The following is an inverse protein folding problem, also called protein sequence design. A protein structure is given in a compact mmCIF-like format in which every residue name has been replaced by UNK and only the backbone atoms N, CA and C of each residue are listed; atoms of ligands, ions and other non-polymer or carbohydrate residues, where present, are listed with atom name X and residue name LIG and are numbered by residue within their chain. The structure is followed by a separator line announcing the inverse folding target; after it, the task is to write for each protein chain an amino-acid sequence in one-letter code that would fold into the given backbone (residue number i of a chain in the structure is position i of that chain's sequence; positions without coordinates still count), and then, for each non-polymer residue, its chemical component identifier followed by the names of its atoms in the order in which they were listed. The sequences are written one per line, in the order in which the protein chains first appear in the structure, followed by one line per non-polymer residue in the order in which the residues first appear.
data_IF_712633002867
#
_entry.id   IF_712633002867
#
_cell.length_a   1.000
_cell.length_b   1.000
_cell.length_c   1.000
_cell.angle_alpha   90.00
_cell.angle_beta   90.00
_cell.angle_gamma   90.00
#
_symmetry.space_group_name_H-M   'P 1'
#
loop_
_entity.id
_entity.type
_entity.pdbx_description
1 polymer ?
#
# COMPACT_ATOMS: atom_id res chain seq x y z
N UNK A 1 -49.32 1.95 -57.23
CA UNK A 1 -48.27 2.27 -56.49
C UNK A 1 -47.73 1.51 -55.74
N UNK A 2 -46.80 0.76 -56.28
CA UNK A 2 -45.83 -0.43 -55.00
C UNK A 2 -44.60 0.13 -54.47
N UNK A 3 -45.08 0.04 -53.39
CA UNK A 3 -44.12 0.20 -52.08
C UNK A 3 -43.28 -0.76 -52.15
N UNK A 4 -41.69 -0.66 -52.17
CA UNK A 4 -40.55 -1.52 -52.02
C UNK A 4 -39.64 -1.38 -50.79
N UNK A 5 -40.18 -2.43 -50.65
CA UNK A 5 -39.54 -2.41 -48.83
C UNK A 5 -37.96 -3.33 -48.80
N UNK A 6 -36.87 -2.40 -48.38
CA UNK A 6 -35.31 -3.20 -48.88
C UNK A 6 -35.05 -3.43 -47.15
N UNK A 7 -34.63 -4.89 -46.45
CA UNK A 7 -34.26 -4.90 -45.68
C UNK A 7 -32.55 -5.87 -45.97
N UNK A 8 -31.60 -5.66 -45.35
CA UNK A 8 -30.01 -5.92 -45.13
C UNK A 8 -29.58 -6.48 -44.70
N UNK A 9 -29.77 -7.70 -44.37
CA UNK A 9 -28.62 -8.56 -43.43
C UNK A 9 -27.47 -8.73 -43.71
N UNK A 10 -26.41 -8.37 -43.01
CA UNK A 10 -24.72 -8.43 -43.21
C UNK A 10 -24.19 -9.63 -41.88
N UNK A 11 -23.95 -10.94 -42.28
CA UNK A 11 -23.47 -11.42 -41.53
C UNK A 11 -21.56 -11.41 -41.99
N UNK A 12 -20.63 -11.02 -40.93
CA UNK A 12 -19.37 -11.43 -40.91
C UNK A 12 -19.28 -12.93 -40.73
N UNK A 13 -18.69 -13.83 -41.42
CA UNK A 13 -18.24 -15.63 -40.90
C UNK A 13 -16.34 -15.04 -40.95
N UNK A 14 -16.02 -14.21 -41.16
CA UNK A 14 -14.43 -13.85 -41.02
C UNK A 14 -14.27 -12.65 -40.74
N UNK A 15 -13.82 -12.56 -39.57
CA UNK A 15 -13.09 -10.94 -38.99
C UNK A 15 -11.64 -10.66 -39.13
N UNK A 16 -10.85 -11.44 -39.67
CA UNK A 16 -9.44 -11.98 -39.39
C UNK A 16 -8.79 -11.44 -38.26
N UNK A 17 -9.46 -11.49 -37.51
CA UNK A 17 -8.83 -11.52 -35.73
C UNK A 17 -9.73 -9.97 -35.20
N UNK A 18 -9.83 -9.41 -36.18
CA UNK A 18 -10.75 -8.20 -35.67
C UNK A 18 -11.44 -8.03 -34.35
N UNK A 19 -12.27 -8.79 -34.02
CA UNK A 19 -13.07 -8.93 -33.21
C UNK A 19 -12.66 -9.42 -31.65
N UNK A 20 -11.35 -10.17 -32.12
CA UNK A 20 -10.35 -10.66 -31.15
C UNK A 20 -9.70 -9.67 -30.40
N UNK A 21 -9.59 -8.88 -31.57
CA UNK A 21 -8.08 -7.47 -31.01
C UNK A 21 -9.34 -6.47 -30.47
N UNK A 22 -10.42 -6.64 -30.51
CA UNK A 22 -11.43 -5.36 -30.13
C UNK A 22 -11.56 -5.79 -28.39
N UNK A 23 -11.92 -7.02 -28.06
CA UNK A 23 -11.57 -7.72 -26.78
C UNK A 23 -10.21 -7.46 -26.49
N UNK A 24 -9.14 -7.89 -26.75
CA UNK A 24 -7.82 -7.46 -25.93
C UNK A 24 -7.71 -6.36 -25.34
N UNK A 25 -7.91 -5.51 -26.39
CA UNK A 25 -7.79 -3.89 -26.33
C UNK A 25 -8.70 -3.63 -24.71
N UNK A 26 -9.88 -3.21 -25.06
CA UNK A 26 -10.49 -3.23 -23.93
C UNK A 26 -9.61 -3.88 -22.41
N UNK A 27 -9.66 -5.22 -22.04
CA UNK A 27 -8.96 -5.90 -21.57
C UNK A 27 -7.64 -5.30 -21.18
N UNK A 28 -6.76 -4.94 -21.94
CA UNK A 28 -5.64 -4.64 -21.80
C UNK A 28 -5.43 -3.11 -21.29
N UNK A 29 -6.46 -2.56 -21.46
CA UNK A 29 -6.57 -1.20 -20.86
C UNK A 29 -7.13 -1.65 -19.54
N UNK A 30 -7.78 -2.28 -19.01
CA UNK A 30 -8.17 -2.34 -17.86
C UNK A 30 -6.98 -2.91 -16.97
N UNK A 31 -6.31 -4.11 -17.07
CA UNK A 31 -5.05 -4.06 -16.20
C UNK A 31 -4.24 -3.69 -16.31
N UNK A 32 -3.97 -2.21 -17.00
CA UNK A 32 -2.97 -1.20 -17.09
C UNK A 32 -3.13 -0.03 -15.75
N UNK A 33 -5.10 0.06 -16.02
CA UNK A 33 -5.21 0.68 -15.23
C UNK A 33 -4.96 0.19 -13.31
N UNK A 34 -5.52 -0.97 -13.58
CA UNK A 34 -5.37 -1.92 -12.55
C UNK A 34 -3.96 -1.85 -11.70
N UNK A 35 -3.31 -2.16 -12.39
CA UNK A 35 -1.43 -2.06 -12.23
C UNK A 35 -1.20 -0.61 -11.60
N UNK A 36 -1.80 0.61 -12.25
CA UNK A 36 -1.77 1.86 -11.76
C UNK A 36 -1.95 2.19 -10.69
N UNK A 37 -3.55 1.99 -10.55
CA UNK A 37 -4.10 2.06 -9.07
C UNK A 37 -2.97 1.00 -7.94
N UNK A 38 -2.41 0.10 -8.03
CA UNK A 38 -1.62 -0.74 -7.08
C UNK A 38 -0.09 -0.11 -6.79
N UNK A 39 0.33 0.52 -7.95
CA UNK A 39 1.35 1.24 -7.81
C UNK A 39 0.99 2.40 -6.82
N UNK A 40 0.03 2.87 -7.07
CA UNK A 40 -0.34 4.33 -6.42
C UNK A 40 -0.63 4.06 -5.03
N UNK A 41 -1.24 2.38 -4.69
CA UNK A 41 -1.24 1.92 -3.27
C UNK A 41 0.12 2.31 -2.76
N UNK A 42 1.05 1.66 -3.13
CA UNK A 42 2.30 1.11 -2.94
C UNK A 42 2.92 2.42 -2.34
N UNK A 43 2.94 3.22 -3.56
CA UNK A 43 3.89 4.71 -3.22
C UNK A 43 3.43 5.36 -1.85
N UNK A 44 1.52 5.62 -1.84
CA UNK A 44 1.06 6.07 -0.63
C UNK A 44 1.39 4.95 0.66
N UNK A 45 1.70 3.66 0.32
CA UNK A 45 1.95 3.48 1.71
C UNK A 45 3.68 3.29 2.07
N UNK A 46 4.60 3.19 1.20
CA UNK A 46 5.88 4.26 1.21
C UNK A 46 6.14 5.67 1.46
N UNK A 47 5.31 6.04 1.24
CA UNK A 47 5.49 7.70 1.34
C UNK A 47 5.07 7.83 3.18
N UNK A 48 4.07 6.81 3.64
CA UNK A 48 3.66 7.29 4.91
C UNK A 48 4.99 6.49 5.95
N UNK A 49 5.24 5.31 5.42
CA UNK A 49 6.38 4.86 6.30
C UNK A 49 7.59 5.53 6.17
N UNK A 50 7.98 6.35 5.12
CA UNK A 50 8.95 7.11 5.17
C UNK A 50 8.97 8.27 5.90
N UNK A 51 7.50 8.79 6.16
CA UNK A 51 7.58 9.93 7.09
C UNK A 51 7.74 9.37 8.48
N UNK A 52 7.18 8.33 8.64
CA UNK A 52 6.90 8.23 10.08
C UNK A 52 8.16 7.29 10.74
N UNK A 53 9.15 6.85 9.67
CA UNK A 53 10.92 6.24 9.92
C UNK A 53 11.12 7.97 10.07
N UNK A 54 11.17 9.04 9.57
CA UNK A 54 11.95 10.42 9.90
C UNK A 54 11.45 10.47 10.77
N UNK A 55 10.50 11.06 11.46
CA UNK A 55 9.61 11.40 12.79
C UNK A 55 10.09 10.71 13.66
N UNK A 56 10.33 9.18 13.52
CA UNK A 56 11.17 8.60 14.75
C UNK A 56 12.34 9.28 14.91
N UNK A 57 13.36 8.57 13.72
CA UNK A 57 14.46 9.07 13.40
C UNK A 57 14.87 10.63 14.17
N UNK A 58 14.28 11.19 14.25
CA UNK A 58 14.49 12.36 14.33
C UNK A 58 14.17 12.63 15.93
N UNK A 59 13.16 12.11 16.60
CA UNK A 59 12.67 11.61 18.06
C UNK A 59 13.92 11.26 18.48
N UNK A 60 14.76 10.00 18.35
CA UNK A 60 15.76 9.35 18.68
C UNK A 60 16.95 10.46 18.99
N UNK A 61 17.02 11.27 17.52
CA UNK A 61 18.06 12.26 17.43
C UNK A 61 18.38 13.40 18.66
N UNK A 62 16.98 14.04 18.85
CA UNK A 62 16.91 14.97 20.12
C UNK A 62 17.01 13.96 20.74
N UNK A 63 16.43 13.39 21.55
CA UNK A 63 17.15 12.41 22.59
C UNK A 63 18.71 12.52 23.12
N UNK A 64 19.46 11.91 21.82
CA UNK A 64 21.06 12.07 22.10
C UNK A 64 21.27 13.57 21.84
N UNK A 65 20.89 14.26 21.03
CA UNK A 65 21.75 15.83 21.32
C UNK A 65 21.01 16.35 22.60
N UNK A 66 19.98 15.99 23.59
CA UNK A 66 19.60 16.67 24.64
C UNK A 66 20.54 15.98 25.55
N UNK A 67 20.77 15.01 25.45
CA UNK A 67 22.38 13.89 26.84
C UNK A 67 23.48 14.59 26.20
N UNK A 68 23.54 14.93 24.69
CA UNK A 68 25.01 15.79 24.55
C UNK A 68 25.22 17.15 25.18
N UNK A 69 23.77 17.64 25.20
CA UNK A 69 23.44 19.30 26.07
C UNK A 69 23.93 18.87 27.02
N UNK A 70 23.40 18.36 27.57
CA UNK A 70 23.55 18.14 29.30
C UNK A 70 25.21 17.77 29.64
N UNK A 71 25.76 16.78 28.76
CA UNK A 71 27.06 17.00 29.56
C UNK A 71 28.21 18.08 28.57
N UNK A 72 27.90 18.19 27.48
CA UNK A 72 28.72 19.80 27.47
C UNK A 72 28.64 20.92 28.34
N UNK A 73 27.13 21.06 29.39
CA UNK A 73 27.57 22.14 30.33
C UNK A 73 27.99 21.71 31.11
N UNK A 74 27.81 20.34 31.76
CA UNK A 74 28.83 19.59 32.49
C UNK A 74 30.53 20.22 32.67
N UNK A 75 30.88 20.01 31.04
CA UNK A 75 32.38 19.74 30.84
C UNK A 75 32.62 21.19 30.88
N UNK A 76 31.30 22.13 30.30
CA UNK A 76 32.02 23.78 30.48
C UNK A 76 32.30 24.28 32.25
N UNK A 77 31.40 23.43 33.01
CA UNK A 77 31.51 23.78 34.28
C UNK A 77 32.32 23.49 34.53
N UNK A 78 32.88 22.18 34.78
CA UNK A 78 33.87 21.54 35.45
C UNK A 78 35.38 22.74 34.56
N UNK A 79 35.27 22.70 33.56
CA UNK A 79 36.58 23.38 32.75
C UNK A 79 36.85 24.86 33.04
N UNK A 80 35.83 25.88 33.45
CA UNK A 80 35.68 26.41 34.65
C UNK A 80 36.20 26.61 35.25
N UNK A 81 36.10 25.69 36.55
CA UNK A 81 36.06 25.68 37.67
C UNK A 81 37.96 25.55 37.54
N UNK A 82 38.70 24.64 36.93
CA UNK A 82 39.40 23.81 36.61
C UNK A 82 40.63 25.20 35.60
N UNK A 83 40.15 26.26 35.33
CA UNK A 83 41.08 27.37 34.46
C UNK A 83 40.88 28.27 35.90
N UNK A 84 39.82 28.22 37.15
CA UNK A 84 40.37 29.22 38.17
C UNK A 84 41.53 28.70 38.90
N UNK A 85 41.69 27.81 38.56
CA UNK A 85 42.79 27.16 39.46
C UNK A 85 44.55 26.59 38.75
N UNK A 86 43.94 26.91 37.63
CA UNK A 86 45.56 27.18 36.24
C UNK A 86 45.93 25.76 36.00
N UNK A 87 44.58 24.95 35.98
CA UNK A 87 45.23 23.46 35.83
C UNK A 87 44.10 22.85 34.12
N UNK A 88 44.06 24.43 34.10
CA UNK A 88 43.25 23.77 32.34
C UNK A 88 43.56 25.69 31.70
N UNK A 89 43.93 25.26 30.38
CA UNK A 89 44.04 27.19 29.84
C UNK A 89 42.55 27.30 29.51
N UNK A 90 42.79 28.70 29.17
CA UNK A 90 41.26 29.82 28.54
C UNK A 90 41.04 28.96 26.90
N UNK A 91 41.81 28.39 26.25
CA UNK A 91 41.85 27.80 24.69
C UNK A 91 40.43 26.25 25.14
N UNK A 92 40.83 25.58 26.22
CA UNK A 92 39.97 24.46 26.35
C UNK A 92 38.92 24.58 26.99
N UNK A 93 38.43 25.99 27.54
CA UNK A 93 36.90 26.74 28.10
C UNK A 93 36.51 26.93 26.73
N UNK A 94 37.26 27.67 26.36
CA UNK A 94 36.70 28.37 24.46
C UNK A 94 35.88 27.29 23.61
N UNK A 95 36.89 26.44 23.47
CA UNK A 95 36.40 24.91 22.97
C UNK A 95 35.20 24.02 23.76
N UNK A 96 35.04 24.04 24.55
CA UNK A 96 34.22 23.61 25.72
C UNK A 96 32.74 24.84 25.25
N UNK A 97 32.76 26.06 25.30
CA UNK A 97 31.90 26.53 24.84
C UNK A 97 31.64 26.56 23.62
N UNK A 98 32.24 26.85 22.74
CA UNK A 98 32.19 26.39 21.11
C UNK A 98 31.14 25.00 20.99
N UNK A 99 31.63 23.93 21.86
CA UNK A 99 31.22 22.78 21.62
C UNK A 99 29.64 23.03 22.06
N UNK A 100 29.71 23.24 23.66
CA UNK A 100 27.84 23.72 23.85
C UNK A 100 27.22 24.48 22.98
N UNK A 101 27.63 25.48 22.15
CA UNK A 101 27.07 26.51 21.54
C UNK A 101 26.39 25.47 20.01
N UNK A 102 27.54 24.64 19.50
CA UNK A 102 27.04 23.50 18.38
C UNK A 102 26.09 22.64 19.04
N UNK A 103 26.62 22.39 20.06
CA UNK A 103 25.07 21.01 20.35
C UNK A 103 23.93 21.57 20.34
N UNK A 104 23.76 22.86 21.11
CA UNK A 104 22.62 23.47 21.31
C UNK A 104 21.65 23.98 20.24
N UNK A 105 23.02 24.05 18.69
CA UNK A 105 22.38 24.62 17.71
C UNK A 105 21.99 23.70 17.20
N UNK A 106 22.15 22.52 17.11
CA UNK A 106 21.93 21.33 16.52
C UNK A 106 20.77 21.17 16.93
N UNK A 107 20.68 20.96 18.24
CA UNK A 107 19.47 20.54 19.03
C UNK A 107 17.96 21.15 18.78
N UNK A 108 18.32 22.48 18.61
CA UNK A 108 17.32 23.23 18.05
C UNK A 108 16.66 23.34 17.03
N UNK A 109 17.87 22.55 15.99
CA UNK A 109 17.76 22.65 14.41
C UNK A 109 16.68 21.49 14.53
N UNK A 110 17.14 19.76 15.59
CA UNK A 110 16.74 18.85 14.94
C UNK A 110 14.94 19.16 15.70
N UNK A 111 14.97 19.99 16.36
CA UNK A 111 13.50 20.18 17.30
C UNK A 111 12.62 20.80 16.13
N UNK A 112 12.86 21.29 14.92
CA UNK A 112 11.85 22.20 14.03
C UNK A 112 11.95 21.09 13.17
N UNK A 113 13.34 20.08 12.63
CA UNK A 113 13.08 18.99 11.61
C UNK A 113 12.28 17.97 12.55
N UNK A 114 11.91 17.55 13.77
CA UNK A 114 10.86 17.18 14.27
C UNK A 114 9.44 17.41 13.81
N UNK A 115 9.46 19.12 14.20
CA UNK A 115 8.03 19.37 13.86
C UNK A 115 7.72 19.42 12.36
N UNK A 116 8.23 19.45 11.51
CA UNK A 116 8.88 18.97 9.91
C UNK A 116 8.12 17.98 9.43
N UNK A 117 8.54 16.74 10.34
CA UNK A 117 8.45 15.39 10.37
C UNK A 117 6.97 14.85 10.76
N UNK A 118 6.54 15.63 11.80
CA UNK A 118 5.18 15.48 12.07
C UNK A 118 3.91 15.81 11.30
N UNK A 119 4.46 17.07 10.23
CA UNK A 119 3.24 18.06 9.55
C UNK A 119 3.37 16.82 8.40
N UNK A 120 4.71 16.19 7.59
CA UNK A 120 4.66 15.18 7.06
C UNK A 120 4.12 14.17 6.79
N UNK A 121 4.16 13.77 8.16
CA UNK A 121 2.98 12.21 8.60
C UNK A 121 1.52 13.08 8.53
N UNK A 122 1.12 13.86 8.82
CA UNK A 122 -0.21 14.78 8.95
C UNK A 122 -0.40 14.52 7.37
N UNK A 123 0.46 14.76 6.36
CA UNK A 123 0.13 15.08 4.99
C UNK A 123 0.20 13.53 4.25
N UNK A 124 0.87 12.59 4.81
CA UNK A 124 1.17 11.66 4.06
C UNK A 124 -0.62 10.88 4.05
N UNK A 125 -0.86 11.02 5.54
CA UNK A 125 -1.90 10.65 5.96
C UNK A 125 -3.34 11.11 5.54
N UNK A 126 -3.12 12.32 4.77
CA UNK A 126 -4.60 13.35 4.77
C UNK A 126 -4.97 14.24 5.49
N UNK A 127 -4.60 13.93 6.54
CA UNK A 127 -4.73 14.60 8.11
C UNK A 127 -4.68 16.40 8.24
N UNK A 128 -3.43 16.69 7.83
CA UNK A 128 -3.17 17.49 7.22
C UNK A 128 -4.16 18.86 7.86
N UNK A 129 -4.92 19.21 6.59
CA UNK A 129 -5.96 20.01 6.76
C UNK A 129 -7.07 20.36 7.84
N UNK A 130 -7.67 19.15 8.28
CA UNK A 130 -7.68 19.03 9.49
C UNK A 130 -7.47 19.43 10.86
N UNK A 131 -6.07 18.72 10.83
CA UNK A 131 -5.10 19.77 12.02
C UNK A 131 -4.64 21.23 11.77
N UNK A 132 -4.86 21.79 10.50
CA UNK A 132 -4.62 23.14 10.43
C UNK A 132 -6.23 23.54 10.79
N UNK A 133 -7.19 23.17 10.50
CA UNK A 133 -8.47 23.76 10.77
C UNK A 133 -8.92 24.55 9.16
N UNK A 134 -8.02 24.00 8.21
CA UNK A 134 -9.31 24.36 6.73
C UNK A 134 -10.02 23.42 6.40
N UNK A 135 -10.39 23.91 5.47
CA UNK A 135 -11.64 23.21 4.69
C UNK A 135 -11.09 22.59 3.37
N UNK A 136 -10.93 21.63 3.08
CA UNK A 136 -10.74 20.71 1.87
C UNK A 136 -11.53 21.68 0.59
N UNK A 137 -11.34 22.30 0.05
CA UNK A 137 -12.06 22.77 -1.34
C UNK A 137 -12.81 21.65 -1.80
N UNK A 138 -14.30 22.14 -2.06
CA UNK A 138 -15.18 21.26 -2.82
C UNK A 138 -14.80 20.11 -3.87
N UNK A 139 -14.09 20.50 -4.92
CA UNK A 139 -13.09 20.06 -5.81
C UNK A 139 -12.45 18.97 -5.43
N UNK A 140 -12.12 18.67 -4.45
CA UNK A 140 -10.81 17.94 -3.84
C UNK A 140 -11.55 16.67 -3.44
N UNK A 141 -12.96 16.50 -3.38
CA UNK A 141 -13.45 15.50 -3.42
C UNK A 141 -13.95 14.69 -5.10
N UNK A 142 -13.25 13.06 -4.93
CA UNK A 142 -13.39 12.73 -5.72
C UNK A 142 -14.77 11.67 -6.01
N UNK A 143 -15.89 12.11 -6.17
CA UNK A 143 -17.29 11.49 -6.24
C UNK A 143 -17.31 10.22 -7.36
N UNK A 144 -16.05 10.11 -8.55
CA UNK A 144 -16.39 9.63 -9.77
C UNK A 144 -16.62 8.19 -9.31
N UNK A 145 -15.81 7.53 -8.71
CA UNK A 145 -16.11 5.83 -8.33
C UNK A 145 -17.39 6.29 -8.13
N UNK A 146 -18.65 6.41 -7.01
CA UNK A 146 -20.10 6.42 -6.66
C UNK A 146 -20.78 7.02 -7.76
N UNK A 147 -20.53 7.98 -8.90
CA UNK A 147 -20.99 8.77 -9.76
C UNK A 147 -21.52 7.55 -10.96
N UNK A 148 -20.28 6.63 -11.31
CA UNK A 148 -19.96 5.65 -12.27
C UNK A 148 -20.32 4.36 -11.78
N UNK A 149 -20.81 3.51 -10.43
CA UNK A 149 -21.03 2.65 -9.76
C UNK A 149 -19.66 1.62 -10.41
N UNK A 150 -18.57 1.95 -10.03
CA UNK A 150 -17.44 0.83 -10.29
C UNK A 150 -17.38 -0.18 -9.50
N UNK A 151 -17.50 -1.37 -10.32
CA UNK A 151 -17.15 -2.46 -9.15
C UNK A 151 -16.39 -2.62 -8.25
N UNK A 152 -16.04 -3.01 -7.18
CA UNK A 152 -15.26 -3.17 -6.46
C UNK A 152 -13.90 -3.97 -7.37
N UNK A 153 -12.39 -3.36 -7.08
CA UNK A 153 -11.16 -3.94 -7.21
C UNK A 153 -11.23 -5.13 -7.39
N UNK A 154 -11.19 -6.28 -7.97
CA UNK A 154 -11.25 -7.75 -7.83
C UNK A 154 -10.14 -8.23 -7.10
N UNK A 155 -9.89 -8.88 -5.88
CA UNK A 155 -8.64 -8.87 -5.27
C UNK A 155 -8.18 -10.70 -5.58
N UNK A 156 -8.34 -10.71 -6.75
CA UNK A 156 -8.23 -11.85 -7.53
C UNK A 156 -6.82 -12.80 -7.61
N UNK A 157 -5.59 -11.98 -7.30
CA UNK A 157 -4.23 -12.69 -6.77
C UNK A 157 -3.80 -13.08 -5.59
N UNK A 158 -4.22 -13.29 -5.04
CA UNK A 158 -3.88 -14.00 -3.75
C UNK A 158 -3.25 -15.07 -4.72
N UNK A 159 -2.05 -15.52 -4.14
CA UNK A 159 -1.29 -16.57 -4.59
C UNK A 159 -1.74 -17.55 -3.20
N UNK A 160 -2.92 -18.41 -3.04
CA UNK A 160 -2.88 -19.41 -1.97
C UNK A 160 -1.87 -20.41 -1.75
N UNK A 161 -1.01 -19.98 -2.66
CA UNK A 161 0.60 -20.86 -2.15
C UNK A 161 1.99 -20.10 -1.42
N UNK A 162 1.92 -19.03 -1.37
CA UNK A 162 2.30 -18.15 -0.62
C UNK A 162 2.27 -16.85 0.07
N UNK A 163 2.29 -17.86 1.34
CA UNK A 163 1.46 -16.84 2.56
C UNK A 163 2.76 -15.25 2.72
N UNK A 164 3.40 -14.98 1.81
CA UNK A 164 3.93 -13.85 1.32
C UNK A 164 3.61 -13.31 0.07
N UNK A 165 3.19 -11.72 0.19
CA UNK A 165 2.40 -11.10 -0.67
C UNK A 165 3.65 -10.59 -2.03
N UNK A 166 4.39 -11.18 -2.60
CA UNK A 166 4.52 -11.10 -4.17
C UNK A 166 3.76 -11.09 -4.92
N UNK A 167 3.02 -10.38 -5.23
CA UNK A 167 2.64 -10.64 -6.96
C UNK A 167 3.07 -10.45 -8.03
N UNK A 168 3.08 -11.18 -8.66
CA UNK A 168 3.49 -11.72 -9.72
C UNK A 168 2.54 -10.87 -10.64
N UNK A 169 2.39 -10.12 -12.11
CA UNK A 169 1.48 -9.51 -12.58
C UNK A 169 1.47 -10.51 -13.63
N UNK A 170 0.07 -11.67 -13.51
CA UNK A 170 -0.08 -12.38 -14.60
C UNK A 170 -0.13 -12.07 -16.26
N UNK A 171 0.53 -13.29 -16.50
CA UNK A 171 0.46 -13.37 -18.42
C UNK A 171 -0.90 -13.47 -18.72
N UNK A 172 -1.78 -13.33 -19.44
CA UNK A 172 -2.67 -13.12 -20.22
C UNK A 172 -3.69 -14.43 -19.15
N UNK A 173 -4.85 -14.42 -18.77
CA UNK A 173 -5.82 -15.62 -18.89
C UNK A 173 -6.19 -15.92 -19.86
N UNK A 174 -5.86 -17.10 -20.15
CA UNK A 174 -6.57 -18.09 -21.40
C UNK A 174 -7.81 -18.64 -20.59
N UNK A 175 -9.24 -17.98 -21.00
CA UNK A 175 -10.19 -18.22 -21.29
C UNK A 175 -10.45 -19.20 -22.43
N UNK A 176 -10.28 -20.47 -21.88
CA UNK A 176 -11.12 -21.87 -22.51
C UNK A 176 -12.45 -21.60 -21.83
N UNK A 177 -13.46 -20.95 -22.99
CA UNK A 177 -14.94 -21.71 -22.95
C UNK A 177 -15.59 -22.24 -21.75
N UNK A 178 -16.52 -21.39 -21.34
CA UNK A 178 -17.78 -21.86 -20.57
C UNK A 178 -18.69 -20.80 -20.98
N UNK A 179 -19.84 -21.24 -22.17
CA UNK A 179 -20.91 -20.79 -22.13
C UNK A 179 -22.21 -20.69 -21.07
N UNK A 180 -22.73 -20.04 -20.49
CA UNK A 180 -24.10 -20.29 -19.59
C UNK A 180 -24.74 -20.26 -19.85
N UNK A 181 -25.10 -21.21 -20.37
CA UNK A 181 -26.47 -22.18 -20.42
C UNK A 181 -27.62 -22.12 -19.44
N UNK A 182 -28.61 -21.18 -20.04
CA UNK A 182 -30.06 -20.81 -19.09
C UNK A 182 -30.49 -22.37 -19.15
N UNK A 183 -30.54 -22.75 -17.52
CA UNK A 183 -31.95 -23.72 -17.03
C UNK A 183 -32.85 -23.38 -16.05
N UNK A 184 -34.30 -22.90 -16.44
CA UNK A 184 -35.47 -22.88 -15.76
C UNK A 184 -35.66 -23.43 -14.41
N UNK A 185 -35.48 -22.65 -13.13
CA UNK A 185 -36.18 -23.50 -11.96
C UNK A 185 -37.22 -23.78 -11.82
N UNK A 186 -37.76 -24.92 -12.10
CA UNK A 186 -39.29 -25.40 -11.66
C UNK A 186 -39.37 -26.36 -10.53
N UNK A 187 -39.35 -25.93 -9.37
CA UNK A 187 -39.51 -27.09 -7.88
C UNK A 187 -40.08 -28.41 -7.64
N UNK A 188 -39.48 -28.93 -6.90
CA UNK A 188 -39.33 -30.30 -6.61
C UNK A 188 -40.98 -30.37 -6.36
N UNK A 189 -41.17 -32.16 -5.92
CA UNK A 189 -40.72 -33.42 -5.11
C UNK A 189 -40.93 -34.78 -5.74
N UNK A 190 -40.57 -35.67 -4.84
CA UNK A 190 -40.83 -37.22 -4.71
C UNK A 190 -39.58 -38.40 -5.75
N UNK A 191 -39.04 -38.98 -5.11
CA UNK A 191 -39.71 -40.40 -4.80
C UNK A 191 -38.55 -41.40 -3.89
N UNK A 192 -38.64 -41.92 -3.30
CA UNK A 192 -37.79 -42.99 -2.20
C UNK A 192 -37.70 -44.40 -3.04
N UNK A 193 -36.44 -44.80 -2.32
CA UNK A 193 -36.05 -45.85 -1.86
C UNK A 193 -34.39 -46.69 -1.60
N UNK A 194 -33.83 -46.81 -1.11
CA UNK A 194 -33.60 -47.64 -0.40
C UNK A 194 -33.11 -48.49 -1.06
N UNK A 195 -31.31 -49.18 -0.58
CA UNK A 195 -31.12 -50.19 -0.87
C UNK A 195 -29.55 -50.32 0.68
N UNK A 196 -29.73 -50.85 1.59
CA UNK A 196 -28.78 -51.05 2.62
C UNK A 196 -27.46 -51.84 2.22
N UNK A 197 -26.52 -51.50 3.06
CA UNK A 197 -25.07 -52.57 3.67
C UNK A 197 -24.29 -53.15 2.36
N UNK A 198 -23.13 -52.95 3.09
CA UNK A 198 -22.23 -53.59 3.34
C UNK A 198 -20.95 -53.28 3.87
N UNK A 199 -20.95 -53.69 5.18
CA UNK A 199 -19.17 -53.51 5.56
C UNK A 199 -18.64 -54.14 5.66
N UNK A 200 -17.35 -54.73 5.65
CA UNK A 200 -16.27 -55.19 6.37
C UNK A 200 -14.73 -55.48 5.56
N UNK A 201 -13.56 -55.56 6.37
CA UNK A 201 -12.66 -56.14 7.02
C UNK A 201 -11.19 -55.88 5.83
N UNK A 202 -10.23 -55.98 6.55
CA UNK A 202 -9.29 -56.47 6.24
C UNK A 202 -8.11 -55.39 6.08
N UNK A 203 -6.94 -55.33 6.38
CA UNK A 203 -6.21 -55.60 7.53
C UNK A 203 -5.20 -56.50 6.85
N UNK A 204 -3.70 -56.34 6.44
CA UNK A 204 -2.59 -57.22 6.35
C UNK A 204 -2.13 -57.16 5.06
N UNK A 205 -1.15 -57.28 4.73
CA UNK A 205 0.21 -57.07 5.13
C UNK A 205 1.57 -57.28 4.03
N UNK A 206 2.60 -56.99 4.70
CA UNK A 206 4.17 -56.95 4.17
C UNK A 206 4.71 -55.91 3.87
N UNK A 207 5.74 -55.56 4.36
CA UNK A 207 7.13 -56.05 4.11
C UNK A 207 8.22 -56.45 3.16
N UNK A 208 9.20 -56.07 2.43
CA UNK A 208 10.78 -55.84 2.80
C UNK A 208 10.99 -55.28 2.18
N UNK A 209 12.49 -55.18 2.98
CA UNK A 209 13.61 -54.62 2.47
C UNK A 209 14.26 -52.93 1.83
#
# INVERSE_FOLDING_TARGET
QHLLARGVMRWNLFDGGANRANVREPRARANQQQALLFSRQREAVETVRSAWSRLTNQGRLIEQLQEQSNVSDDLLLSYREQFNVGRRSLLDVLDAQNTRANVQAQLEVSKLAQLYAQYRVLAATNNLLEAMGLEMASHAYSNERDDYSVGPVYDGWKDERTGSGRMIVGTPVETGSSYDGMVENHNSPEEAADTRANSTSSVGSSDDM
#
